data_IF_423724536614
#
_entry.id   IF_423724536614
#
_cell.length_a   1.000
_cell.length_b   1.000
_cell.length_c   1.000
_cell.angle_alpha   90.00
_cell.angle_beta   90.00
_cell.angle_gamma   90.00
#
_symmetry.space_group_name_H-M   'P 1'
#
loop_
_entity.id
_entity.type
_entity.pdbx_description
1 polymer ?
#
# COMPACT_ATOMS: atom_id res chain seq x y z
N UNK A 1 -17.20 21.26 -14.67
CA UNK A 1 -17.48 21.12 -13.72
C UNK A 1 -16.48 20.48 -12.68
N UNK A 2 -15.66 21.38 -11.92
CA UNK A 2 -15.28 20.73 -10.87
C UNK A 2 -16.05 19.57 -9.92
N UNK A 3 -15.41 18.40 -10.58
CA UNK A 3 -15.65 17.59 -9.36
C UNK A 3 -15.24 17.64 -7.60
N UNK A 4 -16.25 17.56 -6.87
CA UNK A 4 -16.31 17.88 -5.75
C UNK A 4 -14.96 17.16 -5.34
N UNK A 5 -13.21 17.70 -4.78
CA UNK A 5 -12.50 17.06 -4.36
C UNK A 5 -12.72 15.92 -3.11
N UNK A 6 -13.16 14.67 -3.59
CA UNK A 6 -14.04 13.48 -2.90
C UNK A 6 -12.58 12.74 -2.65
N UNK A 7 -12.42 13.48 -1.04
CA UNK A 7 -11.26 12.56 -0.29
C UNK A 7 -11.58 11.35 -0.49
N UNK A 8 -10.77 10.25 -0.27
CA UNK A 8 -11.24 9.03 -0.53
C UNK A 8 -10.34 8.10 0.64
N UNK A 9 -10.57 7.45 1.62
CA UNK A 9 -9.65 6.88 2.47
C UNK A 9 -9.30 4.86 1.77
N UNK A 10 -8.17 4.75 1.49
CA UNK A 10 -8.11 3.78 1.29
C UNK A 10 -6.64 3.51 1.94
N UNK A 11 -6.21 1.58 1.74
CA UNK A 11 -5.17 0.91 2.92
C UNK A 11 -3.97 0.35 1.95
N UNK A 12 -3.32 1.13 2.52
CA UNK A 12 -1.63 -0.13 1.85
C UNK A 12 -1.59 -1.34 2.60
N UNK A 13 -1.66 -2.38 2.71
CA UNK A 13 -1.11 -3.32 3.36
C UNK A 13 0.33 -4.11 3.27
N UNK A 14 0.76 -4.68 3.88
CA UNK A 14 1.75 -5.76 3.68
C UNK A 14 1.79 -6.69 4.33
N UNK A 15 1.49 -7.42 4.07
CA UNK A 15 1.96 -9.33 4.10
C UNK A 15 2.81 -9.53 5.79
N UNK A 16 2.29 -10.08 6.11
CA UNK A 16 3.14 -10.47 7.30
C UNK A 16 4.27 -11.67 6.97
N UNK A 17 4.10 -12.56 5.58
CA UNK A 17 4.97 -13.28 4.92
C UNK A 17 5.90 -12.23 4.86
N UNK A 18 5.73 -11.22 3.83
CA UNK A 18 6.78 -10.15 3.37
C UNK A 18 7.37 -9.66 3.92
N UNK A 19 6.45 -9.06 5.16
CA UNK A 19 7.41 -8.41 6.51
C UNK A 19 8.88 -9.15 7.00
N UNK A 20 8.12 -10.41 7.30
CA UNK A 20 9.04 -11.44 8.06
C UNK A 20 10.28 -11.74 7.29
N UNK A 21 9.98 -11.75 5.71
CA UNK A 21 11.08 -12.36 4.46
C UNK A 21 12.09 -11.11 4.56
N UNK A 22 11.61 -9.50 4.60
CA UNK A 22 12.42 -8.50 4.41
C UNK A 22 11.85 -7.48 5.41
N UNK A 23 11.80 -7.58 6.91
CA UNK A 23 12.07 -6.70 7.71
C UNK A 23 12.56 -5.10 7.65
N UNK A 24 13.23 -4.95 7.11
CA UNK A 24 13.78 -3.66 6.66
C UNK A 24 12.47 -2.97 5.25
N UNK A 25 11.91 -3.45 5.14
CA UNK A 25 10.65 -2.73 3.66
C UNK A 25 9.25 -2.29 4.63
N UNK A 26 9.33 -2.54 5.71
CA UNK A 26 8.25 -2.07 6.98
C UNK A 26 8.52 -0.59 6.99
N UNK A 27 10.02 -0.29 7.62
CA UNK A 27 10.47 0.78 7.50
C UNK A 27 10.53 1.87 6.23
N UNK A 28 11.41 1.08 4.89
CA UNK A 28 11.17 1.91 4.22
C UNK A 28 10.29 2.37 3.33
N UNK A 29 9.18 1.55 3.13
CA UNK A 29 7.73 1.41 2.77
C UNK A 29 7.14 2.66 3.55
N UNK A 30 7.22 2.52 4.71
CA UNK A 30 6.46 4.45 5.49
C UNK A 30 7.76 5.32 5.20
N UNK A 31 8.42 5.33 4.63
CA UNK A 31 9.43 6.86 4.68
C UNK A 31 8.92 6.94 3.19
N UNK A 32 8.83 5.87 2.33
CA UNK A 32 8.49 6.30 0.68
C UNK A 32 7.15 6.79 0.60
N UNK A 33 6.25 6.32 1.23
CA UNK A 33 4.69 6.93 1.37
C UNK A 33 4.46 8.34 1.77
N UNK A 34 5.43 8.62 2.97
CA UNK A 34 5.80 9.86 3.60
C UNK A 34 6.00 10.45 2.77
N UNK A 35 7.47 10.25 1.65
CA UNK A 35 7.86 11.21 1.04
C UNK A 35 7.01 11.71 -0.41
N UNK A 36 6.43 10.31 -0.61
CA UNK A 36 5.46 10.40 -1.93
C UNK A 36 4.47 11.84 -1.65
N UNK A 37 4.00 12.37 -0.22
CA UNK A 37 3.29 13.18 -0.61
C UNK A 37 3.95 14.41 -0.43
N UNK A 38 5.05 15.04 -1.10
CA UNK A 38 6.29 15.75 -1.26
C UNK A 38 5.67 15.91 -3.12
N UNK A 39 5.87 14.87 -3.60
CA UNK A 39 6.22 14.80 -5.11
C UNK A 39 4.09 14.96 -5.48
N UNK A 40 3.20 14.34 -5.06
CA UNK A 40 1.88 14.48 -4.94
C UNK A 40 0.82 14.70 -4.03
N UNK A 41 0.63 15.65 -3.54
CA UNK A 41 -0.04 16.13 -2.48
C UNK A 41 -1.54 15.67 -2.48
N UNK A 42 -2.04 15.17 -3.69
CA UNK A 42 -3.26 13.87 -3.47
C UNK A 42 -2.96 12.95 -2.81
N UNK A 43 -1.82 12.44 -2.47
CA UNK A 43 -1.58 11.12 -1.26
C UNK A 43 -0.97 11.53 -0.06
N UNK A 44 -1.95 11.33 1.04
CA UNK A 44 -1.37 11.29 2.50
C UNK A 44 -1.92 10.21 3.26
N UNK A 45 -0.29 9.73 3.94
CA UNK A 45 -0.67 8.94 4.37
C UNK A 45 -0.81 9.82 6.47
N UNK A 46 -2.12 9.00 6.85
CA UNK A 46 -3.07 9.24 8.20
C UNK A 46 -2.44 8.23 9.09
N UNK A 47 -2.69 7.45 9.14
CA UNK A 47 -1.60 6.49 10.46
C UNK A 47 -1.11 5.31 9.61
N UNK A 48 -0.66 4.71 10.29
CA UNK A 48 0.30 3.29 10.40
C UNK A 48 0.00 2.43 11.67
N UNK A 49 -1.07 1.39 11.25
CA UNK A 49 -1.35 0.29 11.91
C UNK A 49 -0.90 -0.72 11.89
N UNK A 50 -0.48 -2.01 13.27
CA UNK A 50 -0.18 -3.09 12.87
C UNK A 50 -1.33 -4.51 13.60
N UNK A 51 -2.21 -4.47 12.41
CA UNK A 51 -3.21 -6.18 12.93
C UNK A 51 -2.43 -7.21 13.48
N UNK A 52 -2.88 -7.35 15.06
CA UNK A 52 -2.42 -8.12 15.52
C UNK A 52 -3.03 -9.58 15.37
N UNK A 53 -3.86 -9.56 15.00
CA UNK A 53 -4.34 -11.26 14.35
C UNK A 53 -4.06 -11.81 13.05
N UNK A 54 -3.73 -10.69 12.00
CA UNK A 54 -3.10 -11.26 10.71
C UNK A 54 -1.72 -10.69 10.63
N UNK A 55 -1.05 -10.28 11.43
CA UNK A 55 0.03 -9.89 11.08
C UNK A 55 0.45 -8.43 9.89
N UNK A 56 -1.02 -7.90 9.51
CA UNK A 56 -0.57 -6.99 8.88
C UNK A 56 -0.19 -5.84 9.18
N UNK A 57 0.90 -5.06 8.15
CA UNK A 57 0.95 -3.76 8.71
C UNK A 57 0.47 -2.71 7.64
N UNK A 58 -0.67 -1.70 8.19
CA UNK A 58 -1.25 -1.44 7.40
C UNK A 58 -1.10 0.01 7.37
N UNK A 59 -0.99 1.11 6.24
CA UNK A 59 -0.56 2.23 6.13
C UNK A 59 -2.33 3.10 5.97
N UNK A 60 -2.95 3.63 6.65
CA UNK A 60 -4.21 4.32 5.95
C UNK A 60 -4.08 5.50 5.32
N UNK A 61 -4.41 5.39 4.08
CA UNK A 61 -4.17 6.83 3.07
C UNK A 61 -5.17 7.76 2.81
N UNK A 62 -4.92 8.63 3.01
CA UNK A 62 -6.14 10.07 1.76
C UNK A 62 -5.63 9.91 0.34
N UNK A 63 -6.85 9.66 0.01
CA UNK A 63 -6.50 10.16 -2.19
C UNK A 63 -7.59 11.02 -2.44
N UNK A 64 -7.11 12.23 -3.27
CA UNK A 64 -8.07 13.33 -4.11
C UNK A 64 -8.21 12.91 -5.10
N UNK A 65 -9.48 12.72 -5.40
CA UNK A 65 -10.08 12.81 -6.89
C UNK A 65 -9.83 10.80 -7.58
N UNK A 66 -8.94 11.05 -8.86
CA UNK A 66 -8.54 10.12 -9.61
C UNK A 66 -7.48 9.86 -9.15
N UNK A 67 -6.64 9.79 -8.26
CA UNK A 67 -5.11 9.42 -7.73
C UNK A 67 -4.74 8.09 -7.83
N UNK A 68 -3.89 7.64 -9.17
CA UNK A 68 -3.20 6.58 -9.64
C UNK A 68 -2.55 5.97 -8.41
N UNK A 69 -3.51 5.17 -7.42
CA UNK A 69 -2.63 4.55 -6.48
C UNK A 69 -2.10 3.29 -7.09
N UNK A 70 -2.16 2.57 -8.00
CA UNK A 70 -1.70 1.40 -8.51
C UNK A 70 -0.48 1.84 -9.13
N UNK A 71 -0.53 3.05 -10.06
CA UNK A 71 1.13 3.15 -10.60
C UNK A 71 1.67 3.77 -9.38
N UNK A 72 1.52 4.96 -8.18
CA UNK A 72 2.52 4.90 -7.25
C UNK A 72 3.06 3.40 -6.21
N UNK A 73 2.46 2.35 -5.84
CA UNK A 73 2.78 1.59 -5.62
C UNK A 73 4.02 0.71 -6.59
N UNK A 74 3.67 0.84 -7.88
CA UNK A 74 4.25 0.09 -9.04
C UNK A 74 5.64 0.75 -8.79
N UNK A 75 5.54 2.33 -8.45
CA UNK A 75 6.85 2.94 -8.55
C UNK A 75 7.66 2.66 -7.09
N UNK A 76 6.87 1.57 -6.52
CA UNK A 76 7.83 1.29 -5.30
C UNK A 76 8.76 0.12 -5.32
N UNK A 77 8.60 -0.81 -6.49
CA UNK A 77 9.42 -1.86 -6.67
C UNK A 77 10.40 -1.32 -7.41
N UNK A 78 11.13 -0.27 -7.47
CA UNK A 78 12.21 0.16 -7.65
C UNK A 78 12.85 0.30 -6.55
N UNK A 79 12.25 0.28 -5.47
CA UNK A 79 13.19 0.94 -4.11
C UNK A 79 13.25 -0.66 -2.93
N UNK A 80 12.61 -1.95 -3.13
CA UNK A 80 11.84 -2.67 -2.16
C UNK A 80 12.01 -4.34 -3.12
N UNK A 81 12.37 -5.11 -2.46
CA UNK A 81 12.35 -6.46 -3.17
C UNK A 81 11.26 -6.56 -4.13
N UNK A 82 11.22 -7.76 -4.87
CA UNK A 82 9.99 -7.97 -5.94
C UNK A 82 8.66 -8.24 -4.73
N UNK A 83 7.59 -7.90 -5.24
CA UNK A 83 6.33 -7.95 -4.49
C UNK A 83 5.15 -8.05 -5.85
N UNK A 84 4.02 -8.62 -5.24
CA UNK A 84 2.49 -8.44 -6.00
C UNK A 84 1.70 -7.32 -5.04
N UNK A 85 0.50 -7.15 -5.81
CA UNK A 85 0.10 -6.10 -5.46
C UNK A 85 -1.36 -6.68 -5.40
N UNK A 86 -2.39 -7.03 -4.53
CA UNK A 86 -3.83 -7.70 -4.52
C UNK A 86 -4.78 -6.58 -3.95
N UNK A 87 -5.59 -5.85 -4.77
CA UNK A 87 -6.96 -5.60 -4.43
C UNK A 87 -7.77 -6.17 -4.11
N UNK A 88 -8.22 -5.83 -2.53
CA UNK A 88 -9.09 -6.18 -1.75
C UNK A 88 -10.50 -5.12 -1.64
N UNK A 89 -11.41 -5.26 -1.70
CA UNK A 89 -12.31 -4.33 -0.73
C UNK A 89 -12.03 -4.08 0.60
N UNK A 90 -12.04 -2.92 1.36
CA UNK A 90 -11.76 -2.75 2.02
C UNK A 90 -12.55 -2.78 3.73
N UNK A 91 -12.02 -2.82 4.98
CA UNK A 91 -12.83 -3.20 6.25
C UNK A 91 -13.72 -1.61 6.60
N UNK A 92 -14.79 -1.93 6.69
CA UNK A 92 -15.34 -0.66 6.94
C UNK A 92 -15.76 0.53 5.80
N UNK A 93 -15.41 1.82 6.34
CA UNK A 93 -15.27 2.78 5.64
C UNK A 93 -14.07 3.19 4.53
N UNK A 94 -13.68 2.48 4.61
CA UNK A 94 -12.56 2.63 4.21
C UNK A 94 -12.26 1.40 2.34
N UNK A 95 -12.50 2.48 1.41
CA UNK A 95 -12.76 2.01 0.06
C UNK A 95 -11.79 0.79 -0.14
N UNK A 96 -11.05 0.67 -0.80
CA UNK A 96 -10.04 -0.57 -1.57
C UNK A 96 -8.73 -0.24 -0.50
N UNK A 97 -8.32 -1.65 -0.29
CA UNK A 97 -7.33 -2.04 0.45
C UNK A 97 -6.24 -2.97 -0.10
N UNK A 98 -4.65 -2.60 -0.44
CA UNK A 98 -3.74 -2.93 -1.49
C UNK A 98 -2.97 -3.57 -0.74
N UNK A 99 -2.96 -5.27 -1.02
CA UNK A 99 -1.69 -5.38 -0.26
C UNK A 99 -0.49 -6.02 -1.15
N UNK A 100 0.56 -5.32 -0.75
CA UNK A 100 1.96 -5.91 -0.96
C UNK A 100 2.14 -7.11 -0.49
N UNK A 101 2.55 -8.01 -0.81
CA UNK A 101 2.91 -9.54 -1.05
C UNK A 101 3.88 -9.78 -1.95
N UNK A 102 4.97 -11.41 -1.07
CA UNK A 102 5.53 -12.35 -2.30
C UNK A 102 4.79 -12.67 -3.24
N UNK A 103 6.17 -12.26 -4.51
CA UNK A 103 5.60 -12.93 -5.75
C UNK A 103 5.06 -14.60 -5.32
N UNK A 104 3.95 -14.93 -5.90
CA UNK A 104 3.52 -16.19 -6.18
C UNK A 104 4.78 -16.65 -7.16
N UNK A 105 5.78 -17.19 -6.77
CA UNK A 105 6.37 -17.85 -8.03
C UNK A 105 5.69 -19.02 -8.48
N UNK A 106 6.12 -18.87 -10.06
CA UNK A 106 5.73 -20.01 -10.65
C UNK A 106 6.18 -21.11 -10.29
N UNK A 107 5.25 -21.87 -9.49
CA UNK A 107 5.40 -23.78 -9.05
C UNK A 107 6.60 -23.60 -10.24
N UNK A 108 8.04 -24.65 -9.96
CA UNK A 108 8.83 -25.03 -10.36
C UNK A 108 8.09 -26.40 -11.08
N UNK A 109 7.86 -26.09 -12.37
CA UNK A 109 7.15 -27.59 -12.81
C UNK A 109 8.46 -28.52 -13.33
N UNK A 110 7.98 -29.49 -12.75
CA UNK A 110 9.57 -30.42 -12.10
C UNK A 110 9.70 -31.04 -13.99
#
# INVERSE_FOLDING_TARGET
>A
MDLPDVKQLVEVGMSHRYAQAHGWVVNAVSGWLSAYYMEDARFRVRRRDHEPDTGLYVWVCEIEGAMPIMRMLKRLQADIPPFQIHERKGGGAQGSRYIIDVPQGSSEHA
#
